data_IF_045950600287
#
_entry.id   IF_045950600287
#
_cell.length_a   1.000
_cell.length_b   1.000
_cell.length_c   1.000
_cell.angle_alpha   90.00
_cell.angle_beta   90.00
_cell.angle_gamma   90.00
#
_symmetry.space_group_name_H-M   'P 1'
#
loop_
_entity.id
_entity.type
_entity.pdbx_description
1 polymer ?
#
# COMPACT_ATOMS: atom_id res chain seq x y z
N UNK A 1 7.48 -18.88 -15.41
CA UNK A 1 7.04 -17.15 -15.89
C UNK A 1 7.70 -16.94 -17.21
N UNK A 2 9.09 -17.25 -17.41
CA UNK A 2 9.73 -16.71 -19.08
C UNK A 2 8.69 -17.74 -20.08
N UNK A 3 8.49 -18.59 -19.79
CA UNK A 3 7.95 -19.38 -20.68
C UNK A 3 6.21 -18.83 -21.24
N UNK A 4 5.25 -18.34 -19.98
CA UNK A 4 4.42 -18.05 -20.00
C UNK A 4 3.86 -16.48 -20.87
N UNK A 5 5.41 -15.42 -20.80
CA UNK A 5 5.53 -14.39 -21.54
C UNK A 5 5.67 -14.54 -22.59
N UNK A 6 6.34 -15.41 -23.52
CA UNK A 6 6.53 -16.15 -24.75
C UNK A 6 5.45 -16.46 -25.21
N UNK A 7 4.43 -17.00 -24.92
CA UNK A 7 3.19 -17.24 -24.78
C UNK A 7 2.03 -16.08 -25.16
N UNK A 8 2.46 -15.15 -24.24
CA UNK A 8 1.34 -13.97 -24.34
C UNK A 8 1.93 -12.74 -25.91
N UNK A 9 3.25 -12.93 -25.88
CA UNK A 9 3.25 -12.23 -26.93
C UNK A 9 3.19 -13.11 -28.57
N UNK A 10 2.85 -14.36 -28.34
CA UNK A 10 2.17 -14.56 -29.40
C UNK A 10 0.49 -14.47 -29.56
N UNK A 11 -0.30 -14.57 -28.49
CA UNK A 11 -1.42 -14.27 -28.14
C UNK A 11 -2.19 -12.81 -28.38
N UNK A 12 -1.28 -11.58 -28.07
CA UNK A 12 -1.75 -10.31 -29.02
C UNK A 12 -2.16 -10.29 -30.63
N UNK A 13 -1.00 -11.57 -31.27
CA UNK A 13 -1.25 -11.47 -32.86
C UNK A 13 -2.29 -12.36 -33.50
N UNK A 14 -2.93 -13.34 -32.65
CA UNK A 14 -3.83 -14.02 -33.17
C UNK A 14 -5.21 -13.49 -33.06
N UNK A 15 -6.51 -13.92 -33.63
CA UNK A 15 -7.58 -13.45 -34.05
C UNK A 15 -8.47 -14.75 -33.06
N UNK A 16 -7.99 -15.81 -32.56
CA UNK A 16 -8.68 -16.19 -32.21
C UNK A 16 -9.55 -15.91 -30.64
N UNK A 17 -9.68 -14.90 -30.73
CA UNK A 17 -11.23 -14.85 -29.56
C UNK A 17 -10.52 -15.31 -27.54
N UNK A 18 -8.56 -15.44 -27.77
CA UNK A 18 -8.61 -16.08 -26.22
C UNK A 18 -8.55 -15.04 -25.33
N UNK A 19 -9.12 -14.80 -24.12
CA UNK A 19 -9.31 -13.52 -23.36
C UNK A 19 -8.25 -14.23 -22.00
N UNK A 20 -8.47 -12.92 -21.29
CA UNK A 20 -7.96 -13.59 -19.93
C UNK A 20 -8.72 -14.69 -19.01
N UNK A 21 -9.48 -15.24 -19.66
CA UNK A 21 -10.16 -16.43 -18.75
C UNK A 21 -9.68 -17.37 -19.31
N UNK A 22 -9.38 -17.27 -20.43
CA UNK A 22 -7.97 -18.56 -21.41
C UNK A 22 -6.78 -19.11 -20.52
N UNK A 23 -6.52 -18.06 -20.01
CA UNK A 23 -5.12 -17.48 -19.14
C UNK A 23 -5.42 -18.44 -17.67
N UNK A 24 -6.33 -17.54 -17.28
CA UNK A 24 -6.81 -18.26 -15.84
C UNK A 24 -7.50 -19.94 -15.76
N UNK A 25 -8.01 -20.00 -16.48
CA UNK A 25 -8.06 -21.89 -17.46
C UNK A 25 -6.60 -22.27 -17.39
N UNK A 26 -6.07 -22.07 -18.31
CA UNK A 26 -4.04 -22.56 -18.05
C UNK A 26 -3.64 -22.69 -16.43
N UNK A 27 -3.59 -21.55 -16.39
CA UNK A 27 -2.92 -21.12 -14.98
C UNK A 27 -3.17 -22.73 -13.90
N UNK A 28 -4.54 -22.35 -13.50
CA UNK A 28 -5.29 -23.71 -12.79
C UNK A 28 -5.24 -25.22 -13.41
N UNK A 29 -4.88 -25.29 -14.47
CA UNK A 29 -4.64 -26.60 -14.81
C UNK A 29 -2.98 -27.47 -14.77
N UNK A 30 -2.16 -26.36 -14.92
CA UNK A 30 -0.98 -25.96 -15.56
C UNK A 30 -0.34 -25.95 -13.99
N UNK A 31 0.10 -25.35 -13.31
CA UNK A 31 0.44 -24.51 -11.94
C UNK A 31 -0.81 -24.66 -10.80
N UNK A 32 -1.62 -25.19 -10.60
CA UNK A 32 -2.93 -25.14 -9.52
C UNK A 32 -2.39 -24.25 -8.51
N UNK A 33 -1.01 -25.29 -7.79
CA UNK A 33 -0.72 -24.88 -5.99
C UNK A 33 -0.52 -23.58 -6.25
N UNK A 34 0.45 -23.22 -7.30
CA UNK A 34 1.32 -21.95 -7.85
C UNK A 34 -0.36 -20.81 -8.26
N UNK A 35 -1.07 -20.83 -8.87
CA UNK A 35 -2.10 -20.51 -8.69
C UNK A 35 -2.91 -20.11 -7.98
N UNK A 36 -3.08 -20.97 -6.78
CA UNK A 36 -3.65 -20.83 -6.01
C UNK A 36 -3.19 -19.61 -5.00
N UNK A 37 -1.86 -19.99 -4.83
CA UNK A 37 -1.17 -19.04 -3.83
C UNK A 37 -1.57 -17.80 -4.42
N UNK A 38 -1.52 -17.46 -5.60
CA UNK A 38 -1.24 -16.15 -6.18
C UNK A 38 -2.79 -15.30 -6.49
N UNK A 39 -3.80 -16.36 -6.25
CA UNK A 39 -5.13 -15.83 -6.24
C UNK A 39 -5.11 -15.43 -4.81
N UNK A 40 -4.80 -16.23 -4.01
CA UNK A 40 -5.48 -16.05 -2.21
C UNK A 40 -4.70 -14.63 -1.85
N UNK A 41 -3.52 -14.47 -2.55
CA UNK A 41 -2.71 -13.16 -2.32
C UNK A 41 -3.74 -11.59 -3.13
N UNK A 42 -4.59 -12.40 -3.99
CA UNK A 42 -5.44 -10.76 -4.43
C UNK A 42 -6.60 -10.28 -3.61
N UNK A 43 -7.18 -9.45 -4.07
CA UNK A 43 -7.65 -8.76 -3.34
C UNK A 43 -9.30 -9.17 -3.74
N UNK A 44 -9.59 -9.39 -4.96
CA UNK A 44 -10.53 -10.57 -5.47
C UNK A 44 -11.03 -11.40 -4.53
N UNK A 45 -10.31 -12.36 -4.65
CA UNK A 45 -10.51 -13.57 -3.87
C UNK A 45 -10.86 -13.47 -2.63
N UNK A 46 -10.57 -12.32 -1.82
CA UNK A 46 -11.58 -12.04 -0.17
C UNK A 46 -11.98 -11.47 -0.82
N UNK A 47 -12.83 -11.02 -1.14
CA UNK A 47 -14.07 -10.42 -2.07
C UNK A 47 -15.07 -11.53 -2.31
N UNK A 48 -14.62 -12.16 -3.42
CA UNK A 48 -15.28 -13.46 -3.57
C UNK A 48 -15.74 -14.28 -2.37
N UNK A 49 -14.71 -14.17 -1.46
CA UNK A 49 -14.82 -15.37 -0.15
C UNK A 49 -16.10 -14.60 0.98
N UNK A 50 -15.74 -13.43 1.02
CA UNK A 50 -17.01 -12.47 1.72
C UNK A 50 -18.27 -12.72 1.45
N UNK A 51 -18.29 -12.52 -0.30
CA UNK A 51 -19.90 -13.19 -0.88
C UNK A 51 -20.73 -13.92 -0.35
N UNK A 52 -19.43 -15.24 -0.63
CA UNK A 52 -20.00 -16.39 -0.34
C UNK A 52 -20.22 -16.96 1.04
N UNK A 53 -19.64 -16.00 2.12
CA UNK A 53 -19.86 -16.47 3.25
C UNK A 53 -20.35 -15.44 3.77
N UNK A 54 -21.67 -14.52 3.59
CA UNK A 54 -22.37 -13.50 2.99
C UNK A 54 -22.02 -12.19 4.03
N UNK A 55 -20.77 -11.85 3.90
CA UNK A 55 -20.15 -10.48 4.57
C UNK A 55 -19.97 -10.75 5.98
N UNK A 56 -19.40 -11.80 6.70
CA UNK A 56 -19.39 -12.15 7.55
C UNK A 56 -17.92 -11.19 7.78
N UNK A 57 -17.60 -10.42 9.51
CA UNK A 57 -17.52 -9.59 9.76
C UNK A 57 -15.54 -9.38 9.89
N UNK A 58 -15.14 -10.77 10.25
CA UNK A 58 -13.62 -11.08 9.88
C UNK A 58 -13.54 -11.29 8.22
N UNK A 59 -14.30 -11.83 7.28
CA UNK A 59 -13.99 -12.05 6.04
C UNK A 59 -13.98 -10.04 5.14
N UNK A 60 -14.99 -9.80 5.65
CA UNK A 60 -14.65 -8.06 5.33
C UNK A 60 -13.31 -7.30 6.17
N UNK A 61 -13.05 -7.95 7.30
CA UNK A 61 -11.71 -7.26 7.72
C UNK A 61 -10.52 -7.81 6.43
N UNK A 62 -10.23 -8.98 6.39
CA UNK A 62 -9.46 -9.60 5.27
C UNK A 62 -9.53 -8.76 4.32
N UNK A 63 -10.73 -8.30 3.66
CA UNK A 63 -10.31 -7.19 2.29
C UNK A 63 -10.44 -6.07 2.72
N UNK A 64 -10.38 -5.42 3.73
CA UNK A 64 -9.47 -4.27 4.19
C UNK A 64 -7.91 -4.11 4.75
N UNK A 65 -7.49 -5.51 5.19
CA UNK A 65 -6.60 -6.01 5.65
C UNK A 65 -5.50 -5.85 4.04
N UNK A 66 -5.82 -6.72 3.10
CA UNK A 66 -5.29 -7.23 2.10
C UNK A 66 -5.19 -5.84 0.68
N UNK A 67 -6.38 -4.60 0.88
CA UNK A 67 -6.23 -3.40 0.43
C UNK A 67 -5.18 -2.28 0.94
N UNK A 68 -5.17 -2.51 2.35
CA UNK A 68 -4.03 -1.42 2.96
C UNK A 68 -3.41 -2.25 4.16
N UNK A 69 -2.69 -3.28 4.31
CA UNK A 69 -1.90 -3.67 4.84
C UNK A 69 -0.25 -2.94 4.71
N UNK A 70 0.02 -2.48 3.47
CA UNK A 70 1.34 -1.75 3.46
C UNK A 70 1.19 -0.41 3.84
N UNK A 71 0.01 0.13 4.14
CA UNK A 71 -0.82 1.39 4.51
C UNK A 71 -0.88 1.87 5.61
N UNK A 72 -1.52 0.58 6.72
CA UNK A 72 -1.88 0.95 8.13
C UNK A 72 -1.43 -0.18 8.70
N UNK A 73 -0.81 0.29 10.21
CA UNK A 73 -0.69 -0.93 11.01
C UNK A 73 -0.92 -0.29 12.39
N UNK A 74 -1.79 -1.51 12.91
CA UNK A 74 -2.10 -1.46 14.63
C UNK A 74 -1.14 -1.39 15.45
N UNK A 75 -0.39 -0.43 15.81
CA UNK A 75 0.82 -0.56 17.26
C UNK A 75 0.39 -0.74 18.41
N UNK A 76 -0.68 -0.84 18.78
CA UNK A 76 -1.33 -1.31 19.80
C UNK A 76 -2.59 -1.89 19.83
N UNK A 77 -2.50 -2.68 19.97
CA UNK A 77 -4.24 -3.79 20.10
C UNK A 77 -5.14 -3.10 21.13
N UNK A 78 -4.51 -3.20 22.32
CA UNK A 78 -5.33 -2.58 23.46
C UNK A 78 -6.18 -1.27 23.47
N UNK A 79 -5.21 -0.27 23.23
CA UNK A 79 -5.66 1.02 23.11
C UNK A 79 -6.15 1.43 21.62
N UNK A 80 -5.93 0.85 21.25
CA UNK A 80 -6.88 0.78 19.57
C UNK A 80 -5.41 1.47 18.59
N UNK A 81 -4.41 1.78 18.83
CA UNK A 81 -3.76 2.95 18.49
C UNK A 81 -2.95 2.64 16.83
N UNK A 82 -2.86 3.27 15.90
CA UNK A 82 -3.14 2.73 14.56
C UNK A 82 -2.39 3.89 13.78
N UNK A 83 -1.48 3.47 13.14
CA UNK A 83 -0.21 4.22 11.83
C UNK A 83 -0.72 4.48 10.87
N UNK A 84 -0.86 5.09 10.00
CA UNK A 84 -1.11 5.45 8.71
C UNK A 84 0.16 5.74 7.94
N UNK A 85 0.65 4.89 7.16
CA UNK A 85 1.65 5.64 6.29
C UNK A 85 1.49 6.52 5.06
N UNK A 86 2.08 7.61 5.14
CA UNK A 86 1.18 8.86 4.23
C UNK A 86 3.17 9.59 4.23
N UNK A 87 3.14 10.13 3.12
CA UNK A 87 4.89 10.83 2.00
C UNK A 87 5.90 10.28 2.81
N UNK A 88 5.71 9.38 3.02
CA UNK A 88 7.59 8.43 3.10
C UNK A 88 7.55 7.97 4.51
N UNK A 89 6.41 8.13 5.69
CA UNK A 89 6.72 8.12 6.74
C UNK A 89 5.00 7.64 7.46
N UNK A 90 5.52 7.18 8.67
CA UNK A 90 4.28 6.58 9.33
C UNK A 90 3.84 7.72 10.47
N UNK A 91 2.53 7.98 10.37
CA UNK A 91 2.03 9.14 10.97
C UNK A 91 0.71 8.50 12.03
N UNK A 92 1.04 9.00 13.29
CA UNK A 92 -0.19 8.49 14.64
C UNK A 92 -1.50 9.04 13.88
N UNK A 93 -2.64 7.84 13.87
CA UNK A 93 -3.70 8.32 13.27
C UNK A 93 -4.59 8.52 14.27
N UNK A 94 -5.79 8.92 14.29
CA UNK A 94 -6.91 8.95 15.63
C UNK A 94 -7.75 8.20 15.60
N UNK A 95 -7.70 7.14 16.17
CA UNK A 95 -8.15 5.66 16.73
C UNK A 95 -8.60 5.01 15.48
N UNK A 96 -7.72 4.82 14.40
CA UNK A 96 -8.02 4.35 12.99
C UNK A 96 -10.01 5.17 12.44
N UNK A 97 -9.56 6.26 12.48
CA UNK A 97 -10.72 6.65 12.09
C UNK A 97 -11.24 7.04 10.23
N UNK A 98 -9.12 7.17 9.88
CA UNK A 98 -9.24 7.07 8.23
C UNK A 98 -9.98 6.14 7.64
N UNK A 99 -8.98 4.55 8.37
CA UNK A 99 -9.61 3.36 7.88
C UNK A 99 -10.52 2.97 7.82
N UNK A 100 -11.54 3.42 9.13
CA UNK A 100 -12.75 3.02 8.96
C UNK A 100 -13.95 3.52 7.95
N UNK A 101 -13.60 5.04 7.91
CA UNK A 101 -13.94 5.29 6.15
C UNK A 101 -14.01 4.67 5.02
N UNK A 102 -12.55 4.08 5.03
CA UNK A 102 -12.52 3.04 3.82
C UNK A 102 -13.58 1.67 3.33
N UNK A 103 -14.27 1.51 4.83
CA UNK A 103 -14.87 0.73 4.58
C UNK A 103 -16.50 1.08 4.05
N UNK A 104 -16.97 2.74 4.19
CA UNK A 104 -18.39 2.82 3.71
C UNK A 104 -18.22 3.24 2.56
N UNK A 105 -16.37 3.48 1.66
CA UNK A 105 -16.28 4.32 0.97
C UNK A 105 -16.04 3.19 -0.27
N UNK A 106 -14.61 2.77 -0.09
CA UNK A 106 -13.59 1.91 -1.01
C UNK A 106 -13.90 0.39 -0.94
N UNK A 107 -14.12 -0.20 -0.01
CA UNK A 107 -14.88 -1.80 0.14
C UNK A 107 -16.24 -1.67 -0.58
N UNK A 108 -17.02 -0.55 -0.09
CA UNK A 108 -18.60 -0.41 -1.08
C UNK A 108 -18.66 -1.03 -2.32
N UNK A 109 -17.18 0.41 -3.28
CA UNK A 109 -17.16 0.51 -4.01
C UNK A 109 -16.56 -0.56 -4.76
N UNK A 110 -16.14 -1.96 -4.13
CA UNK A 110 -15.10 -3.10 -4.69
C UNK A 110 -16.73 -4.25 -4.91
N UNK A 111 -17.63 -3.97 -3.98
CA UNK A 111 -18.94 -5.23 -4.25
C UNK A 111 -19.72 -4.05 -4.64
N UNK A 112 -19.76 -2.74 -4.97
CA UNK A 112 -20.22 -2.52 -6.44
C UNK A 112 -20.11 -2.66 -7.80
N UNK A 113 -18.63 -3.43 -7.60
CA UNK A 113 -18.14 -3.42 -8.98
C UNK A 113 -18.41 -4.90 -9.04
N UNK A 114 -18.14 -5.71 -8.46
CA UNK A 114 -19.01 -6.97 -8.15
C UNK A 114 -20.43 -7.09 -8.68
N UNK A 115 -21.00 -6.27 -8.49
CA UNK A 115 -22.77 -6.74 -8.88
C UNK A 115 -22.77 -6.35 -9.84
N UNK A 116 -21.95 -5.34 -10.58
CA UNK A 116 -21.85 -5.14 -12.23
C UNK A 116 -21.54 -5.85 -13.19
N UNK A 117 -20.33 -6.25 -12.57
CA UNK A 117 -20.06 -7.79 -13.63
C UNK A 117 -20.68 -9.05 -13.67
N UNK A 118 -21.49 -9.07 -12.34
CA UNK A 118 -22.73 -10.33 -12.56
C UNK A 118 -23.75 -9.98 -13.13
N UNK A 119 -24.27 -8.21 -12.74
CA UNK A 119 -25.00 -8.31 -14.43
C UNK A 119 -25.05 -7.91 -15.55
N UNK A 120 -23.58 -7.72 -15.89
CA UNK A 120 -23.15 -7.82 -17.28
C UNK A 120 -22.96 -9.31 -17.42
N UNK A 121 -22.75 -10.25 -16.86
CA UNK A 121 -23.01 -11.35 -17.33
C UNK A 121 -24.25 -12.16 -17.34
N UNK A 122 -24.93 -11.74 -16.50
CA UNK A 122 -26.58 -12.23 -17.02
C UNK A 122 -26.90 -11.50 -18.00
N UNK A 123 -26.79 -10.67 -18.66
CA UNK A 123 -27.19 -9.68 -19.36
C UNK A 123 -26.63 -10.47 -20.98
N UNK A 124 -25.11 -11.04 -20.45
CA UNK A 124 -25.08 -12.11 -21.71
C UNK A 124 -25.50 -12.76 -21.91
N UNK A 125 -25.32 -13.43 -20.60
CA UNK A 125 -26.40 -15.02 -20.83
C UNK A 125 -27.74 -15.23 -21.04
N UNK A 126 -28.39 -14.43 -21.19
CA UNK A 126 -29.48 -13.90 -21.85
C UNK A 126 -29.40 -13.71 -22.95
N UNK A 127 -29.06 -12.75 -23.70
CA UNK A 127 -28.48 -12.61 -25.10
C UNK A 127 -28.12 -13.78 -25.79
N UNK A 128 -27.27 -14.29 -25.50
CA UNK A 128 -26.58 -15.90 -25.62
C UNK A 128 -27.42 -16.89 -25.86
N UNK A 129 -28.57 -17.26 -24.68
CA UNK A 129 -29.45 -18.23 -24.43
C UNK A 129 -30.76 -18.11 -25.26
N UNK A 130 -31.19 -18.54 -26.29
CA UNK A 130 -32.93 -18.17 -26.55
C UNK A 130 -33.41 -19.51 -26.22
N UNK A 131 -32.49 -20.73 -25.75
CA UNK A 131 -33.39 -22.05 -25.31
C UNK A 131 -33.73 -22.29 -24.05
N UNK A 132 -35.14 -21.85 -23.77
CA UNK A 132 -35.80 -21.89 -21.95
C UNK A 132 -35.25 -23.35 -21.75
N UNK A 133 -34.42 -23.79 -21.36
CA UNK A 133 -34.12 -25.41 -20.73
C UNK A 133 -34.15 -24.83 -19.26
N UNK A 134 -34.53 -26.03 -18.47
CA UNK A 134 -34.48 -26.06 -17.00
C UNK A 134 -33.44 -25.39 -16.24
N UNK A 135 -31.77 -25.97 -16.89
CA UNK A 135 -30.89 -25.12 -16.69
C UNK A 135 -30.65 -23.70 -16.35
N UNK A 136 -31.50 -23.15 -17.46
CA UNK A 136 -31.21 -21.54 -17.49
C UNK A 136 -32.04 -20.74 -16.16
N UNK A 137 -33.04 -21.74 -16.08
CA UNK A 137 -34.24 -20.82 -14.39
C UNK A 137 -33.34 -21.44 -13.36
N UNK A 138 -32.68 -22.08 -12.96
CA UNK A 138 -31.51 -22.66 -11.81
C UNK A 138 -30.21 -21.36 -11.46
N UNK A 139 -29.65 -21.11 -13.10
CA UNK A 139 -28.87 -20.04 -13.08
C UNK A 139 -29.14 -18.93 -12.88
N UNK A 140 -30.39 -18.53 -13.19
CA UNK A 140 -30.65 -17.23 -12.83
C UNK A 140 -31.11 -17.40 -11.23
N UNK A 141 -31.78 -17.98 -10.91
CA UNK A 141 -32.17 -17.84 -9.02
C UNK A 141 -30.48 -18.02 -8.18
N UNK A 142 -29.40 -18.68 -8.95
CA UNK A 142 -28.26 -18.38 -8.02
C UNK A 142 -27.76 -17.30 -8.47
N UNK A 143 -27.43 -16.28 -9.61
CA UNK A 143 -27.36 -15.14 -9.72
C UNK A 143 -28.40 -14.29 -9.31
N UNK A 144 -29.09 -14.55 -9.32
CA UNK A 144 -30.34 -13.28 -7.96
C UNK A 144 -30.01 -13.67 -6.61
N UNK A 145 -29.68 -14.75 -6.04
CA UNK A 145 -28.91 -15.19 -4.90
C UNK A 145 -27.95 -14.36 -4.56
N UNK A 146 -26.95 -14.29 -5.24
CA UNK A 146 -25.79 -13.58 -5.31
C UNK A 146 -26.01 -12.40 -5.37
N UNK A 147 -26.52 -11.18 -6.24
CA UNK A 147 -26.68 -10.06 -6.18
C UNK A 147 -27.56 -9.61 -5.31
N UNK A 148 -28.93 -10.36 -4.28
CA UNK A 148 -29.67 -10.18 -3.14
C UNK A 148 -27.94 -9.79 -1.96
N UNK A 149 -27.17 -10.90 -1.85
CA UNK A 149 -25.97 -10.85 -1.00
C UNK A 149 -25.45 -10.05 -0.91
N UNK A 150 -24.80 -9.78 -2.41
CA UNK A 150 -23.71 -8.50 -2.18
C UNK A 150 -24.56 -6.90 -1.87
N UNK A 151 -26.19 -6.55 -2.18
CA UNK A 151 -26.97 -5.85 -1.59
C UNK A 151 -26.90 -5.72 -0.17
N UNK A 152 -26.76 -6.77 0.59
CA UNK A 152 -27.30 -7.21 1.69
C UNK A 152 -25.50 -6.51 2.45
N UNK A 153 -24.79 -7.12 1.75
CA UNK A 153 -23.25 -7.00 2.56
C UNK A 153 -23.42 -4.73 2.23
N UNK A 154 -23.46 -4.70 0.86
CA UNK A 154 -23.54 -3.11 0.83
C UNK A 154 -24.51 -2.35 1.34
N UNK A 155 -25.15 -2.57 1.88
CA UNK A 155 -26.34 -1.56 2.67
C UNK A 155 -25.25 -1.91 4.17
N UNK A 156 -24.84 -3.12 4.64
CA UNK A 156 -24.75 -3.20 6.09
C UNK A 156 -22.95 -2.48 5.91
N UNK A 157 -22.46 -2.58 5.16
CA UNK A 157 -21.04 -1.55 5.01
C UNK A 157 -21.30 -0.13 5.59
N UNK A 158 -22.58 0.55 5.28
CA UNK A 158 -22.89 2.05 5.61
C UNK A 158 -23.49 1.85 7.08
N UNK A 159 -23.57 0.97 8.16
CA UNK A 159 -24.23 0.87 9.47
C UNK A 159 -22.84 0.82 10.30
N UNK A 160 -23.30 1.46 11.05
CA UNK A 160 -22.07 2.31 12.23
C UNK A 160 -21.54 0.64 12.92
N UNK A 161 -23.03 -0.23 13.42
CA UNK A 161 -22.55 -1.36 14.20
C UNK A 161 -21.56 -2.48 13.60
N UNK A 162 -21.87 -2.75 12.29
CA UNK A 162 -21.13 -3.26 10.91
C UNK A 162 -19.69 -2.91 10.89
N UNK A 163 -19.36 -1.50 10.84
CA UNK A 163 -18.28 -0.68 10.81
C UNK A 163 -17.04 -1.16 11.92
N UNK A 164 -17.82 -0.62 13.16
CA UNK A 164 -17.40 -1.10 14.27
C UNK A 164 -16.90 -2.85 14.57
N UNK A 165 -17.83 -3.50 14.19
CA UNK A 165 -17.27 -4.94 14.40
C UNK A 165 -16.08 -5.36 13.40
N UNK A 166 -15.94 -4.87 12.09
CA UNK A 166 -15.15 -5.00 10.88
C UNK A 166 -13.73 -4.51 11.98
N UNK A 167 -13.94 -3.13 12.27
CA UNK A 167 -12.23 -2.56 12.52
C UNK A 167 -12.13 -3.60 14.04
N UNK A 168 -13.19 -4.01 14.58
CA UNK A 168 -12.75 -4.72 15.90
C UNK A 168 -11.77 -6.15 15.34
N UNK A 169 -12.35 -6.67 14.02
CA UNK A 169 -11.60 -7.91 13.65
C UNK A 169 -9.89 -7.28 12.88
N UNK A 170 -10.36 -6.13 12.33
CA UNK A 170 -9.31 -5.47 11.55
C UNK A 170 -8.00 -5.06 13.08
N UNK A 171 -8.26 -5.02 13.90
CA UNK A 171 -7.36 -4.63 14.64
C UNK A 171 -6.25 -5.78 15.23
N UNK A 172 -6.83 -7.02 15.09
CA UNK A 172 -6.11 -8.34 14.76
C UNK A 172 -5.39 -8.21 14.15
N UNK A 173 -5.35 -8.30 12.84
CA UNK A 173 -5.39 -8.23 11.50
C UNK A 173 -3.83 -7.65 11.33
N UNK A 174 -4.37 -6.45 11.50
CA UNK A 174 -2.79 -5.06 11.30
C UNK A 174 -2.10 -5.08 12.46
N UNK A 175 -2.26 -5.92 13.73
CA UNK A 175 -1.42 -5.52 14.33
C UNK A 175 0.02 -6.51 14.55
N UNK A 176 0.82 -5.23 14.22
CA UNK A 176 2.27 -5.70 14.74
C UNK A 176 2.73 -5.43 15.92
N UNK A 177 3.07 -6.42 16.57
CA UNK A 177 3.72 -6.20 18.12
C UNK A 177 4.92 -5.11 17.89
N UNK A 178 5.68 -5.70 16.72
CA UNK A 178 7.10 -4.98 16.99
C UNK A 178 7.64 -3.91 16.14
N UNK A 179 5.78 -2.95 15.98
CA UNK A 179 6.07 -1.96 15.10
C UNK A 179 7.29 -0.55 15.66
N UNK A 180 6.74 -0.58 17.12
CA UNK A 180 7.56 0.21 18.05
C UNK A 180 9.20 0.30 18.27
N UNK A 181 9.50 -1.19 18.11
CA UNK A 181 11.00 -1.82 18.18
C UNK A 181 11.81 -1.27 17.10
N UNK A 182 11.06 -1.44 15.82
CA UNK A 182 11.59 -1.10 14.57
C UNK A 182 11.71 0.14 13.73
N UNK A 183 9.93 1.42 14.36
CA UNK A 183 10.01 2.46 14.01
C UNK A 183 11.70 3.34 14.94
N UNK A 184 12.16 4.51 14.03
CA UNK A 184 13.21 5.21 13.81
C UNK A 184 14.55 4.80 14.27
N UNK A 185 14.48 3.14 13.77
CA UNK A 185 15.70 2.35 14.06
C UNK A 185 16.70 2.59 13.42
N UNK A 186 16.54 3.10 12.02
CA UNK A 186 17.59 3.41 11.31
C UNK A 186 18.17 4.47 11.43
N UNK A 187 19.21 4.64 11.73
CA UNK A 187 20.26 5.82 12.16
C UNK A 187 20.42 6.44 10.40
N UNK A 188 20.51 5.64 9.57
CA UNK A 188 21.11 5.84 8.16
C UNK A 188 20.59 6.75 7.43
N UNK A 189 18.54 6.71 7.32
CA UNK A 189 17.93 7.58 6.89
C UNK A 189 17.61 9.21 7.63
N UNK A 190 17.43 9.40 6.49
CA UNK A 190 16.84 11.32 6.80
C UNK A 190 16.19 11.41 6.02
N UNK A 191 14.76 11.43 6.76
CA UNK A 191 13.71 11.89 6.07
C UNK A 191 13.11 13.42 5.65
N UNK A 192 13.01 13.79 4.65
CA UNK A 192 12.13 14.85 3.92
C UNK A 192 10.98 14.83 3.69
N UNK A 193 10.54 15.99 3.52
CA UNK A 193 8.56 16.08 3.17
C UNK A 193 8.75 14.87 1.91
N UNK A 194 9.42 15.35 0.67
CA UNK A 194 9.46 14.79 -0.68
C UNK A 194 10.35 13.46 -0.63
N UNK A 195 11.43 13.46 -0.12
CA UNK A 195 12.43 11.94 -0.39
C UNK A 195 12.84 11.84 1.24
N UNK A 196 13.57 10.51 1.44
CA UNK A 196 14.44 9.82 2.10
C UNK A 196 15.76 10.22 1.28
N UNK A 197 16.62 10.82 1.99
CA UNK A 197 18.24 10.13 2.43
C UNK A 197 18.61 9.55 2.93
N UNK A 198 19.15 7.95 2.03
CA UNK A 198 20.33 6.88 2.69
C UNK A 198 21.03 7.19 2.68
N UNK A 199 21.85 7.60 3.59
CA UNK A 199 23.30 7.58 3.54
C UNK A 199 24.14 6.45 3.70
N UNK A 200 23.76 5.14 3.64
CA UNK A 200 24.26 3.55 3.49
C UNK A 200 24.60 4.04 2.20
N UNK A 201 23.61 3.95 1.06
CA UNK A 201 23.47 3.76 -0.09
C UNK A 201 24.07 4.70 -1.12
N UNK A 202 23.71 5.91 -0.15
CA UNK A 202 24.59 7.44 -0.71
C UNK A 202 23.70 8.15 -1.97
N UNK A 203 22.32 7.95 -1.43
CA UNK A 203 21.47 8.24 -2.34
C UNK A 203 19.82 8.61 -1.78
N UNK A 204 19.44 9.52 -2.99
CA UNK A 204 17.76 9.89 -2.39
C UNK A 204 16.92 8.87 -2.91
N UNK A 205 15.42 8.79 -2.43
CA UNK A 205 14.68 7.72 -2.99
C UNK A 205 13.26 8.83 -2.01
N UNK A 206 12.09 7.94 -3.01
CA UNK A 206 11.05 8.21 -2.39
C UNK A 206 10.87 6.67 -1.08
N UNK A 207 10.76 7.50 0.39
CA UNK A 207 10.47 6.35 1.31
C UNK A 207 9.39 5.04 0.82
N UNK A 208 9.58 4.31 1.77
CA UNK A 208 8.65 3.21 1.69
C UNK A 208 8.03 2.32 3.54
N UNK A 209 6.63 2.33 3.42
CA UNK A 209 6.65 1.73 4.08
C UNK A 209 7.51 0.68 5.17
N UNK A 210 8.59 -0.02 4.56
CA UNK A 210 9.81 -0.70 5.14
C UNK A 210 10.71 0.32 5.87
N UNK A 211 10.58 1.78 5.71
CA UNK A 211 11.70 2.21 6.16
C UNK A 211 11.38 2.29 7.79
N UNK A 212 10.26 1.97 7.98
CA UNK A 212 10.03 2.54 9.47
C UNK A 212 10.25 3.74 10.03
N UNK A 213 10.34 4.96 9.41
CA UNK A 213 10.29 6.02 9.87
C UNK A 213 8.60 7.51 10.01
N UNK A 214 8.92 7.57 11.40
CA UNK A 214 8.01 8.40 11.89
C UNK A 214 8.44 10.00 11.29
N UNK A 215 9.75 10.35 12.33
CA UNK A 215 10.57 11.59 12.38
C UNK A 215 10.60 12.00 10.57
N UNK A 216 10.58 13.20 10.74
CA UNK A 216 10.76 14.50 9.82
C UNK A 216 11.19 15.59 9.91
N UNK A 217 12.26 16.15 8.72
CA UNK A 217 12.67 17.11 8.94
C UNK A 217 11.80 18.56 8.80
N UNK A 218 10.83 18.07 8.43
CA UNK A 218 9.81 19.23 8.06
C UNK A 218 10.09 20.45 7.00
N UNK A 219 10.98 19.82 6.09
CA UNK A 219 11.45 20.60 4.96
C UNK A 219 11.78 19.91 3.83
N UNK A 220 11.78 20.38 2.40
CA UNK A 220 11.56 19.46 1.32
C UNK A 220 13.13 19.38 1.23
N UNK A 221 14.09 18.43 0.75
CA UNK A 221 15.01 18.13 0.00
C UNK A 221 15.16 18.43 -1.05
N UNK A 222 16.10 19.43 -1.48
CA UNK A 222 16.13 20.20 -3.24
C UNK A 222 17.80 19.42 -3.47
N UNK A 223 18.06 18.58 -4.66
CA UNK A 223 19.59 17.99 -5.31
C UNK A 223 20.12 18.94 -5.32
N UNK A 224 21.48 18.76 -5.08
CA UNK A 224 22.50 20.08 -5.55
C UNK A 224 22.46 20.28 -6.55
N UNK A 225 22.47 20.28 -7.74
CA UNK A 225 22.02 19.92 -8.92
C UNK A 225 21.22 21.61 -8.94
N UNK A 226 20.05 21.18 -8.77
CA UNK A 226 18.69 22.47 -8.83
C UNK A 226 19.03 23.42 -7.65
N UNK A 227 19.54 22.99 -6.48
CA UNK A 227 20.07 24.30 -5.61
C UNK A 227 21.36 25.22 -6.62
N UNK A 228 22.40 24.64 -7.48
CA UNK A 228 23.30 25.34 -7.71
C UNK A 228 22.58 25.93 -9.40
N UNK A 229 21.65 25.81 -10.10
CA UNK A 229 20.97 26.54 -11.21
C UNK A 229 19.84 27.65 -10.32
N UNK A 230 19.18 27.24 -9.05
CA UNK A 230 18.23 27.76 -9.09
C UNK A 230 18.48 28.84 -8.02
N UNK A 231 19.02 28.69 -6.78
CA UNK A 231 19.38 28.90 -5.43
C UNK A 231 21.05 29.19 -5.79
N UNK A 232 22.08 29.47 -6.45
CA UNK A 232 23.01 29.82 -6.64
C UNK A 232 23.55 31.40 -5.81
N UNK A 233 22.74 31.91 -5.44
CA UNK A 233 23.48 33.45 -4.71
C UNK A 233 23.18 32.60 -3.12
N UNK A 234 21.99 32.16 -2.44
CA UNK A 234 22.26 31.74 -1.07
C UNK A 234 23.07 30.64 -1.24
N UNK A 235 23.10 29.59 -2.35
CA UNK A 235 24.66 28.95 -1.76
C UNK A 235 25.82 29.46 -1.72
N UNK A 236 26.35 30.47 -2.70
CA UNK A 236 27.23 30.95 -2.20
C UNK A 236 27.25 31.77 -1.13
N UNK A 237 26.53 32.47 -1.12
CA UNK A 237 26.52 33.30 0.44
C UNK A 237 26.60 32.15 2.01
N UNK A 238 26.80 30.93 1.55
CA UNK A 238 26.94 29.68 2.84
C UNK A 238 28.04 29.23 2.68
N UNK A 239 28.00 29.23 1.13
CA UNK A 239 30.10 29.01 0.85
C UNK A 239 30.66 30.04 1.85
N UNK A 240 30.95 30.86 1.25
CA UNK A 240 31.36 32.23 1.53
C UNK A 240 31.26 32.56 2.83
N UNK A 241 30.23 32.63 3.61
CA UNK A 241 30.20 32.59 5.65
C UNK A 241 30.98 31.28 6.20
N UNK A 242 31.12 30.11 5.40
CA UNK A 242 31.81 28.95 6.14
C UNK A 242 33.20 29.46 5.78
N UNK A 243 33.23 30.08 4.91
CA UNK A 243 34.95 30.13 4.47
C UNK A 243 35.32 31.34 5.58
N UNK A 244 34.60 32.02 5.63
CA UNK A 244 34.97 33.36 6.53
C UNK A 244 34.78 32.89 8.30
N UNK A 245 34.68 31.85 8.46
CA UNK A 245 34.19 31.22 9.79
C UNK A 245 35.44 30.70 10.08
N UNK A 246 36.18 30.02 8.73
CA UNK A 246 37.06 28.67 9.01
C UNK A 246 38.10 29.09 7.73
N UNK A 247 39.13 30.23 8.19
CA UNK A 247 39.97 30.78 6.77
C UNK A 247 40.64 29.38 6.41
N UNK A 248 41.36 28.34 7.32
CA UNK A 248 42.17 27.10 7.18
C UNK A 248 41.39 26.39 6.31
N UNK A 249 41.85 26.35 4.98
CA UNK A 249 41.30 25.16 3.89
C UNK A 249 41.43 23.42 4.93
N UNK A 250 42.00 23.09 5.45
CA UNK A 250 42.00 22.12 6.21
C UNK A 250 41.12 21.88 7.41
N UNK A 251 40.93 22.80 8.26
CA UNK A 251 40.03 22.87 9.42
C UNK A 251 38.38 23.48 8.63
N UNK A 252 38.09 24.25 7.26
CA UNK A 252 37.03 24.27 7.06
C UNK A 252 36.52 23.17 6.02
N UNK A 253 37.81 22.32 5.48
CA UNK A 253 37.40 20.78 5.14
C UNK A 253 36.52 19.99 6.18
N UNK A 254 37.52 19.83 7.65
CA UNK A 254 37.09 18.89 8.59
C UNK A 254 35.62 19.75 8.81
N UNK A 255 35.49 20.67 9.12
CA UNK A 255 34.39 21.30 9.91
C UNK A 255 32.75 20.67 8.64
N UNK A 256 33.01 20.86 7.09
CA UNK A 256 32.22 20.48 6.46
C UNK A 256 32.04 19.13 6.54
N UNK A 257 32.82 18.07 6.95
CA UNK A 257 32.64 16.89 7.14
C UNK A 257 31.87 16.40 8.23
N UNK A 258 32.43 17.11 9.47
CA UNK A 258 31.91 17.59 10.92
C UNK A 258 30.51 17.55 10.85
N UNK A 259 30.16 18.56 10.43
CA UNK A 259 28.20 18.85 9.56
C UNK A 259 28.13 17.77 9.49
N UNK A 260 28.67 17.42 8.24
CA UNK A 260 27.69 16.01 7.37
C UNK A 260 27.60 15.13 8.52
N UNK A 261 28.06 14.52 9.12
CA UNK A 261 28.32 13.20 10.29
C UNK A 261 27.55 13.47 10.96
N UNK A 262 26.71 14.88 11.49
CA UNK A 262 25.60 15.16 12.19
C UNK A 262 24.01 14.93 11.61
N UNK A 263 24.19 14.96 10.50
CA UNK A 263 23.07 14.27 9.70
C UNK A 263 22.82 12.88 9.87
N UNK A 264 23.43 12.26 10.46
CA UNK A 264 23.52 10.75 10.73
C UNK A 264 23.19 10.83 11.96
N UNK A 265 22.52 9.60 12.81
CA UNK A 265 22.27 9.74 13.76
C UNK A 265 22.60 8.55 15.10
N UNK A 266 24.57 8.66 14.39
CA UNK A 266 25.34 7.84 14.89
C UNK A 266 26.21 8.74 16.07
N UNK A 267 26.54 8.46 16.78
CA UNK A 267 27.76 8.83 17.29
C UNK A 267 28.41 7.61 17.49
N UNK A 268 28.98 6.87 16.32
CA UNK A 268 30.52 6.46 16.67
C UNK A 268 31.94 6.57 17.05
N UNK A 269 32.07 7.90 17.07
CA UNK A 269 33.67 8.74 17.51
C UNK A 269 33.18 8.38 18.68
N UNK A 270 31.97 9.33 19.64
CA UNK A 270 32.26 9.52 21.31
C UNK A 270 32.77 10.50 21.21
N UNK A 271 32.74 11.41 20.55
CA UNK A 271 33.32 12.57 20.75
C UNK A 271 32.88 13.64 21.41
N UNK A 272 33.17 14.48 22.25
CA UNK A 272 32.90 15.79 22.87
C UNK A 272 33.81 17.02 22.07
N UNK A 273 33.18 17.60 21.34
CA UNK A 273 33.61 18.96 20.47
C UNK A 273 33.41 20.00 21.26
N UNK A 274 34.42 20.82 21.33
CA UNK A 274 34.37 22.47 21.66
C UNK A 274 34.55 23.31 20.55
N UNK A 275 33.46 24.16 20.63
CA UNK A 275 34.12 25.29 19.21
C UNK A 275 33.89 26.53 20.35
#
# INVERSE_FOLDING_TARGET
>A
VSDMWGKWENFNNNKDGLTNRSIMYWCRNDVSKQFKKVQESTVDYYVEEAIERKGLDYDLANVLFQLYKDKYICASYSNGIWFEYDKGRWVEGDGGVEISKKISNEIWKLFLGKLSELLDQLATKVLNNFDESVDTEQIRKKIQAKQNTIYDIMDSLKKTPKKKNIMKQALELFYDKDFYNKLDKNEQLLCFNNYIVDFEKNEYRIGKHDDYISLCTGIDYIPIDIVKQKYMKEHDEIIDFIAKLFPNENLRKYMWEHLASCLIGTNENQTFNIY
#
